data_IF_176564293977
#
_entry.id   IF_176564293977
#
_cell.length_a   1.000
_cell.length_b   1.000
_cell.length_c   1.000
_cell.angle_alpha   90.00
_cell.angle_beta   90.00
_cell.angle_gamma   90.00
#
_symmetry.space_group_name_H-M   'P 1'
#
loop_
_entity.id
_entity.type
_entity.pdbx_description
1 polymer ?
#
# COMPACT_ATOMS: atom_id res chain seq x y z
N UNK A 1 -48.68 13.84 23.13
CA UNK A 1 -48.36 14.32 21.86
C UNK A 1 -46.85 14.23 21.58
N UNK A 2 -46.56 14.33 20.04
CA UNK A 2 -45.18 13.68 19.47
C UNK A 2 -44.59 14.88 19.68
N UNK A 3 -43.22 14.69 20.06
CA UNK A 3 -41.58 15.06 19.91
C UNK A 3 -40.82 14.38 19.95
N UNK A 4 -40.35 13.19 18.80
CA UNK A 4 -39.62 12.07 18.72
C UNK A 4 -38.60 13.00 18.06
N UNK A 5 -37.16 13.31 18.46
CA UNK A 5 -36.27 13.68 17.57
C UNK A 5 -35.23 12.86 18.39
N UNK A 6 -34.87 11.44 18.04
CA UNK A 6 -33.62 10.51 18.46
C UNK A 6 -33.23 10.68 16.92
N UNK A 7 -32.60 11.50 16.35
CA UNK A 7 -31.93 11.73 15.56
C UNK A 7 -30.25 11.40 15.55
N UNK A 8 -30.11 10.17 16.45
CA UNK A 8 -28.67 9.20 15.17
C UNK A 8 -27.96 10.18 14.58
N UNK A 9 -26.88 10.78 15.80
CA UNK A 9 -25.71 9.64 15.75
C UNK A 9 -25.18 8.69 14.67
N UNK A 10 -24.94 9.48 13.79
CA UNK A 10 -24.29 8.63 12.55
C UNK A 10 -22.87 9.01 12.97
N UNK A 11 -22.41 8.37 13.27
CA UNK A 11 -20.72 7.94 13.71
C UNK A 11 -19.94 8.25 12.17
N UNK A 12 -19.25 9.55 12.06
CA UNK A 12 -18.64 9.59 11.30
C UNK A 12 -16.61 9.17 11.32
N UNK A 13 -16.90 7.81 12.03
CA UNK A 13 -15.71 6.67 12.28
C UNK A 13 -15.25 7.10 10.82
N UNK A 14 -14.34 8.02 10.53
CA UNK A 14 -13.22 8.33 9.57
C UNK A 14 -12.57 6.99 9.77
N UNK A 15 -12.72 5.63 9.19
CA UNK A 15 -11.83 4.86 8.93
C UNK A 15 -10.55 5.00 7.97
N UNK A 16 -9.70 6.05 9.26
CA UNK A 16 -7.89 6.06 8.39
C UNK A 16 -7.36 4.38 7.62
N UNK A 17 -7.68 4.13 6.72
CA UNK A 17 -6.62 3.00 6.04
C UNK A 17 -5.46 3.70 5.63
N UNK A 18 -4.82 3.83 6.87
CA UNK A 18 -2.69 4.33 6.58
C UNK A 18 -3.10 2.74 6.51
N UNK A 19 -3.06 1.99 5.67
CA UNK A 19 -2.25 0.42 5.52
C UNK A 19 -0.99 0.48 4.80
N UNK A 20 0.17 1.10 5.68
CA UNK A 20 1.28 0.31 5.50
C UNK A 20 1.34 -0.94 5.79
N UNK A 21 1.94 -1.82 4.62
CA UNK A 21 2.40 -3.01 4.47
C UNK A 21 3.66 -3.60 4.67
N UNK A 22 3.55 -4.93 5.74
CA UNK A 22 4.66 -5.26 6.03
C UNK A 22 4.54 -6.66 5.26
N UNK A 23 5.66 -6.48 4.17
CA UNK A 23 5.73 -7.87 3.04
C UNK A 23 7.15 -8.47 4.36
N UNK A 24 6.60 -9.76 4.59
CA UNK A 24 8.22 -10.63 5.05
C UNK A 24 8.76 -11.39 4.21
N UNK A 25 10.28 -10.92 4.13
CA UNK A 25 11.40 -11.85 3.47
C UNK A 25 12.38 -12.41 4.06
N UNK A 26 13.22 -12.94 3.82
CA UNK A 26 14.45 -13.58 4.00
C UNK A 26 15.31 -12.62 4.36
N UNK A 27 15.39 -11.86 3.28
CA UNK A 27 16.60 -10.43 3.34
C UNK A 27 16.44 -9.46 3.86
N UNK A 28 15.47 -9.29 4.34
CA UNK A 28 14.91 -8.25 5.67
C UNK A 28 12.97 -7.79 5.15
N UNK A 29 12.57 -7.48 5.71
CA UNK A 29 10.72 -7.32 5.67
C UNK A 29 10.90 -5.85 5.04
N UNK A 30 10.03 -6.00 3.97
CA UNK A 30 9.89 -4.58 3.21
C UNK A 30 8.58 -3.90 3.57
N UNK A 31 9.02 -2.71 4.02
CA UNK A 31 7.59 -1.78 4.42
C UNK A 31 7.04 -1.01 3.34
N UNK A 32 6.34 -1.50 3.10
CA UNK A 32 5.55 -0.94 1.63
C UNK A 32 4.33 0.54 2.20
N UNK A 33 4.64 1.58 1.76
CA UNK A 33 3.62 2.72 1.86
C UNK A 33 2.77 2.60 1.23
N UNK A 34 1.78 1.76 0.52
CA UNK A 34 0.49 1.85 0.36
C UNK A 34 -0.20 3.25 -0.17
N UNK A 35 -0.73 3.69 0.50
CA UNK A 35 -1.20 5.00 0.45
C UNK A 35 -0.69 6.14 0.01
N UNK A 36 1.00 6.06 -0.22
CA UNK A 36 1.84 6.83 -0.90
C UNK A 36 1.73 6.43 -2.49
N UNK A 37 1.39 5.37 -2.82
CA UNK A 37 1.59 4.64 -4.23
C UNK A 37 0.05 4.90 -4.24
N UNK A 38 -1.12 4.89 -3.70
CA UNK A 38 -2.69 4.98 -4.37
C UNK A 38 -2.31 6.48 -4.39
N UNK A 39 -1.61 7.69 -4.30
CA UNK A 39 -1.54 8.67 -4.07
C UNK A 39 -0.99 9.19 -5.56
N UNK A 40 -0.51 8.09 -6.13
CA UNK A 40 0.54 8.79 -7.50
C UNK A 40 -0.12 7.75 -8.40
N UNK A 41 -0.70 6.74 -8.16
CA UNK A 41 -1.24 5.99 -9.05
C UNK A 41 -2.45 4.99 -9.48
N UNK A 42 -3.29 4.99 -10.05
CA UNK A 42 -4.22 4.28 -10.10
C UNK A 42 -4.47 3.03 -9.55
N UNK A 43 -5.11 2.56 -8.70
CA UNK A 43 -5.43 0.55 -8.63
C UNK A 43 -5.26 -0.05 -9.32
N UNK A 44 -5.66 0.23 -10.60
CA UNK A 44 -5.53 -0.36 -12.29
C UNK A 44 -3.79 -0.93 -12.25
N UNK A 45 -3.14 -0.38 -11.74
CA UNK A 45 -1.39 -0.25 -12.01
C UNK A 45 -0.77 -1.41 -11.03
N UNK A 46 -1.84 -1.77 -10.65
CA UNK A 46 -0.99 -3.03 -9.50
C UNK A 46 -1.76 -4.17 -9.49
N UNK A 47 -3.32 -4.28 -9.12
CA UNK A 47 -4.39 -4.79 -9.16
C UNK A 47 -4.74 -5.18 -10.40
N UNK A 48 -5.02 -6.68 -10.56
CA UNK A 48 -5.79 -7.27 -11.96
C UNK A 48 -7.24 -7.42 -11.32
N UNK A 49 -8.31 -6.33 -11.83
CA UNK A 49 -9.84 -6.62 -11.45
C UNK A 49 -9.79 -5.75 -10.00
N UNK A 50 -11.27 -6.00 -9.43
CA UNK A 50 -11.58 -4.86 -8.02
C UNK A 50 -10.26 -5.18 -7.23
N UNK A 51 -9.95 -4.49 -6.31
CA UNK A 51 -8.62 -4.22 -5.58
C UNK A 51 -8.65 -5.35 -4.58
N UNK A 52 -8.01 -6.30 -4.53
CA UNK A 52 -8.08 -7.38 -2.83
C UNK A 52 -6.32 -7.67 -2.93
N UNK A 53 -6.33 -8.09 -1.62
CA UNK A 53 -4.83 -8.78 -1.38
C UNK A 53 -4.90 -9.67 -2.44
N UNK A 54 -3.11 -10.00 -2.78
CA UNK A 54 -2.73 -10.48 -3.27
C UNK A 54 -1.14 -11.32 -2.86
N UNK A 55 -0.91 -12.14 -3.02
CA UNK A 55 0.27 -12.87 -2.75
C UNK A 55 1.55 -11.65 -3.43
N UNK A 56 2.49 -11.70 -2.65
CA UNK A 56 3.02 -10.97 -3.32
C UNK A 56 4.78 -11.80 -2.56
N UNK A 57 5.29 -12.66 -3.86
CA UNK A 57 6.99 -13.28 -4.05
C UNK A 57 7.55 -12.49 -3.80
N UNK A 58 9.32 -13.36 -3.84
CA UNK A 58 10.65 -13.14 -4.66
C UNK A 58 10.35 -12.36 -5.95
N UNK A 59 9.71 -13.39 -6.97
CA UNK A 59 9.45 -12.89 -8.35
C UNK A 59 8.92 -11.80 -9.08
N UNK A 60 7.44 -12.22 -8.17
CA UNK A 60 6.48 -10.73 -8.08
C UNK A 60 6.75 -9.34 -7.83
N UNK A 61 7.28 -9.26 -6.76
CA UNK A 61 7.56 -8.26 -5.96
C UNK A 61 8.64 -7.61 -6.54
N UNK A 62 9.74 -8.18 -6.94
CA UNK A 62 10.94 -7.75 -7.73
C UNK A 62 10.69 -7.43 -9.24
N UNK A 63 9.53 -7.74 -9.93
CA UNK A 63 9.07 -7.52 -11.07
C UNK A 63 8.20 -6.47 -11.33
N UNK A 64 7.21 -6.11 -10.09
CA UNK A 64 6.46 -5.04 -10.02
C UNK A 64 7.23 -4.04 -9.40
N UNK A 65 7.92 -4.12 -8.29
CA UNK A 65 8.14 -2.48 -7.86
C UNK A 65 9.21 -1.94 -8.67
N UNK A 66 10.46 -3.17 -8.72
CA UNK A 66 11.62 -2.46 -9.57
C UNK A 66 10.90 -2.49 -10.88
N UNK A 67 10.47 -2.93 -11.60
CA UNK A 67 10.10 -2.53 -12.88
C UNK A 67 9.27 -1.15 -12.79
N UNK A 68 8.33 -0.90 -12.27
CA UNK A 68 7.82 0.24 -12.58
C UNK A 68 8.96 1.74 -11.62
N UNK A 69 10.10 1.22 -10.73
CA UNK A 69 10.60 2.01 -10.52
C UNK A 69 11.98 2.38 -11.22
N UNK A 70 12.05 1.27 -11.82
CA UNK A 70 12.82 1.73 -13.10
C UNK A 70 12.30 2.44 -14.36
N UNK A 71 11.22 2.32 -14.10
CA UNK A 71 10.74 2.80 -15.64
C UNK A 71 9.80 4.19 -15.21
N UNK A 72 9.65 4.50 -14.57
CA UNK A 72 9.47 6.23 -13.77
C UNK A 72 10.63 6.88 -13.32
N UNK A 73 11.95 6.02 -12.97
CA UNK A 73 13.48 6.19 -12.73
C UNK A 73 13.23 7.76 -11.29
N UNK A 74 12.44 6.61 -10.31
CA UNK A 74 11.90 7.19 -8.72
C UNK A 74 11.58 5.81 -8.25
N UNK A 75 11.93 6.15 -6.90
CA UNK A 75 12.19 5.31 -5.98
C UNK A 75 12.98 3.82 -6.35
N UNK A 76 13.01 3.09 -5.32
CA UNK A 76 14.66 2.19 -5.37
C UNK A 76 14.44 1.00 -5.64
N UNK A 77 15.61 1.04 -7.29
CA UNK A 77 15.51 0.16 -8.11
C UNK A 77 17.10 -0.56 -7.71
N UNK A 78 18.23 -0.40 -7.21
CA UNK A 78 18.83 -0.84 -7.54
C UNK A 78 20.13 -1.57 -6.83
N UNK A 79 19.90 -1.48 -5.06
CA UNK A 79 20.11 -1.86 -4.48
C UNK A 79 19.18 -2.51 -3.18
N UNK A 80 19.67 -3.64 -3.00
CA UNK A 80 18.75 -4.28 -2.38
C UNK A 80 17.87 -3.78 -0.64
N UNK A 81 19.11 -3.70 -0.26
CA UNK A 81 18.93 -2.51 1.09
C UNK A 81 17.99 -1.29 0.83
N UNK A 82 17.53 -1.18 0.07
CA UNK A 82 16.81 0.50 -0.30
C UNK A 82 15.52 -0.30 -0.52
N UNK A 83 15.25 -1.42 -0.32
CA UNK A 83 13.64 -2.36 0.21
C UNK A 83 13.73 -3.18 1.37
N UNK A 84 14.78 -3.98 1.10
CA UNK A 84 14.60 -5.14 2.07
C UNK A 84 15.02 -4.20 3.36
N UNK A 85 14.33 -4.83 4.69
CA UNK A 85 15.30 -4.04 6.06
C UNK A 85 14.33 -2.36 5.81
N UNK A 86 13.62 -2.23 4.91
CA UNK A 86 13.55 -0.47 5.18
C UNK A 86 12.73 -0.51 6.39
N UNK A 87 13.17 -0.13 7.56
CA UNK A 87 11.96 0.46 8.58
C UNK A 87 11.56 1.51 8.85
N UNK A 88 11.78 2.73 8.12
CA UNK A 88 10.92 4.07 8.15
C UNK A 88 12.19 4.84 6.92
N UNK A 89 11.63 4.50 5.41
CA UNK A 89 12.26 5.69 4.95
C UNK A 89 11.33 5.37 2.65
N UNK A 90 10.08 5.87 2.85
CA UNK A 90 10.14 6.77 1.70
C UNK A 90 8.99 8.00 1.85
#
# INVERSE_FOLDING_TARGET
MKLGIYSLLFSLLLFSAAQAKIFKAYNGDIDFNHSKHMGLYPCADCHEGPPRQFGIDKQNGHKLCIGCHTKEGAGPARHCGQCHGNTERE
#
